data_IF_632423035644
#
_entry.id   IF_632423035644
#
_cell.length_a   1.000
_cell.length_b   1.000
_cell.length_c   1.000
_cell.angle_alpha   90.00
_cell.angle_beta   90.00
_cell.angle_gamma   90.00
#
_symmetry.space_group_name_H-M   'P 1'
#
loop_
_entity.id
_entity.type
_entity.pdbx_description
1 polymer ?
#
# COMPACT_ATOMS: atom_id res chain seq x y z
N UNK A 1 -32.95 -47.57 -18.84
CA UNK A 1 -33.85 -46.90 -17.91
C UNK A 1 -32.39 -46.67 -17.21
N UNK A 2 -31.58 -47.49 -16.58
CA UNK A 2 -30.59 -47.47 -15.91
C UNK A 2 -29.32 -47.08 -16.29
N UNK A 3 -28.50 -47.37 -17.84
CA UNK A 3 -27.90 -46.57 -18.76
C UNK A 3 -28.27 -45.07 -18.64
N UNK A 4 -29.14 -44.17 -18.61
CA UNK A 4 -29.80 -43.29 -18.54
C UNK A 4 -29.48 -42.43 -17.52
N UNK A 5 -29.75 -43.46 -16.30
CA UNK A 5 -29.50 -42.56 -15.00
C UNK A 5 -28.26 -42.22 -14.78
N UNK A 6 -26.89 -43.23 -14.76
CA UNK A 6 -25.59 -43.24 -14.76
C UNK A 6 -24.98 -42.22 -15.84
N UNK A 7 -25.28 -41.59 -17.06
CA UNK A 7 -24.61 -40.78 -17.54
C UNK A 7 -25.21 -39.56 -17.11
N UNK A 8 -26.22 -39.28 -16.39
CA UNK A 8 -26.99 -37.70 -15.98
C UNK A 8 -25.71 -37.74 -14.61
N UNK A 9 -25.45 -38.77 -13.95
CA UNK A 9 -24.80 -38.84 -12.61
C UNK A 9 -24.09 -38.41 -12.95
N UNK A 10 -22.98 -38.54 -13.97
CA UNK A 10 -21.36 -38.16 -14.18
C UNK A 10 -21.48 -37.11 -15.12
N UNK A 11 -22.60 -36.60 -15.25
CA UNK A 11 -22.62 -34.76 -15.66
C UNK A 11 -22.68 -34.33 -14.73
N UNK A 12 -23.46 -34.63 -13.74
CA UNK A 12 -23.77 -33.52 -12.51
C UNK A 12 -21.90 -34.07 -11.58
N UNK A 13 -21.57 -34.62 -11.55
CA UNK A 13 -20.04 -34.57 -10.78
C UNK A 13 -19.17 -33.77 -11.96
N UNK A 14 -19.14 -33.77 -13.21
CA UNK A 14 -18.41 -32.92 -13.96
C UNK A 14 -18.77 -31.83 -13.84
N UNK A 15 -19.86 -31.16 -13.11
CA UNK A 15 -20.73 -30.06 -13.53
C UNK A 15 -20.35 -29.35 -12.22
N UNK A 16 -20.09 -30.16 -11.12
CA UNK A 16 -19.79 -30.22 -9.80
C UNK A 16 -18.09 -29.99 -9.41
N UNK A 17 -17.14 -30.69 -10.42
CA UNK A 17 -15.60 -30.63 -10.17
C UNK A 17 -15.47 -29.20 -10.87
N UNK A 18 -16.21 -28.88 -11.96
CA UNK A 18 -15.86 -27.25 -12.77
C UNK A 18 -16.15 -26.39 -11.81
N UNK A 19 -17.03 -26.42 -10.69
CA UNK A 19 -17.74 -25.21 -9.83
C UNK A 19 -16.52 -25.28 -8.76
N UNK A 20 -15.85 -26.29 -8.54
CA UNK A 20 -14.92 -26.01 -7.68
C UNK A 20 -13.45 -25.75 -8.00
N UNK A 21 -13.35 -25.41 -9.11
CA UNK A 21 -11.55 -24.88 -9.57
C UNK A 21 -11.82 -23.14 -9.43
N UNK A 22 -11.58 -22.52 -8.65
CA UNK A 22 -11.31 -21.45 -8.47
C UNK A 22 -10.34 -20.50 -8.49
N UNK A 23 -9.84 -20.35 -9.45
CA UNK A 23 -8.69 -19.47 -10.12
C UNK A 23 -8.14 -18.23 -9.33
N UNK A 24 -8.03 -18.22 -8.47
CA UNK A 24 -7.83 -17.43 -7.67
C UNK A 24 -6.25 -16.44 -8.23
N UNK A 25 -6.18 -15.79 -9.10
CA UNK A 25 -5.31 -15.50 -9.80
C UNK A 25 -4.89 -14.10 -8.92
N UNK A 26 -4.07 -13.97 -7.98
CA UNK A 26 -3.20 -12.70 -7.12
C UNK A 26 -2.97 -12.10 -8.39
N UNK A 27 -2.94 -10.82 -8.81
CA UNK A 27 -2.42 -10.13 -9.69
C UNK A 27 -1.34 -9.04 -8.42
N UNK A 28 -0.32 -9.27 -8.52
CA UNK A 28 0.64 -7.83 -7.74
C UNK A 28 -0.16 -7.06 -7.42
N UNK A 29 -0.82 -6.71 -6.57
CA UNK A 29 -1.53 -5.62 -5.93
C UNK A 29 -0.64 -4.65 -5.83
N UNK A 30 -0.04 -3.45 -6.34
CA UNK A 30 0.42 -2.15 -5.84
C UNK A 30 -0.04 -2.39 -4.02
N UNK A 31 0.90 -2.44 -3.25
CA UNK A 31 0.42 -2.35 -1.97
C UNK A 31 0.87 -0.81 -1.29
N UNK A 32 -0.59 0.14 -1.42
CA UNK A 32 -0.06 1.31 -1.66
C UNK A 32 -0.17 1.91 -0.41
N UNK A 33 -0.49 1.10 0.48
CA UNK A 33 -0.54 1.56 2.15
C UNK A 33 1.17 1.01 2.71
N UNK A 34 2.06 1.08 1.96
CA UNK A 34 2.83 0.66 2.73
C UNK A 34 3.78 1.54 2.12
N UNK A 35 3.82 2.54 1.36
CA UNK A 35 4.71 3.96 1.59
C UNK A 35 3.99 4.88 1.93
N UNK A 36 4.42 5.84 2.42
CA UNK A 36 3.94 7.12 2.74
C UNK A 36 4.91 8.64 2.97
N UNK A 37 4.26 9.48 2.17
CA UNK A 37 5.27 10.74 2.44
C UNK A 37 4.88 11.77 3.24
N UNK A 38 5.79 11.96 4.05
CA UNK A 38 5.51 13.05 4.76
C UNK A 38 6.57 14.42 4.53
N UNK A 39 5.64 15.29 4.36
CA UNK A 39 6.15 16.91 4.66
C UNK A 39 6.54 17.40 5.55
N UNK A 40 8.04 17.53 5.77
CA UNK A 40 8.80 18.36 6.87
C UNK A 40 8.81 19.75 7.02
N UNK A 41 8.87 19.88 5.31
CA UNK A 41 8.98 21.54 5.00
C UNK A 41 8.90 21.81 2.89
N UNK A 42 7.94 22.40 2.59
CA UNK A 42 8.45 22.65 1.61
C UNK A 42 8.03 24.11 1.05
N UNK A 43 8.63 24.81 1.88
CA UNK A 43 9.35 26.37 1.32
C UNK A 43 10.28 26.38 0.51
N UNK A 44 11.34 27.18 0.40
CA UNK A 44 12.46 27.57 -0.76
C UNK A 44 12.81 28.25 0.66
N UNK A 45 13.88 29.17 0.01
CA UNK A 45 14.99 29.65 1.06
C UNK A 45 14.22 31.13 1.55
N UNK A 46 13.07 31.10 1.67
CA UNK A 46 12.68 32.55 1.77
C UNK A 46 12.41 32.31 3.62
N UNK A 47 12.49 33.54 4.24
CA UNK A 47 12.29 33.42 5.59
C UNK A 47 11.54 33.90 6.06
N UNK A 48 10.32 34.55 5.13
CA UNK A 48 9.40 35.28 6.22
C UNK A 48 7.56 34.88 5.55
N UNK A 49 7.73 33.97 5.16
CA UNK A 49 6.44 33.02 4.56
C UNK A 49 6.17 32.54 5.77
N UNK A 50 6.67 31.98 7.07
CA UNK A 50 6.36 31.04 8.08
C UNK A 50 6.95 29.49 7.67
N UNK A 51 7.50 29.28 6.80
CA UNK A 51 7.05 27.53 6.17
C UNK A 51 8.53 27.39 6.49
N UNK A 52 8.67 26.07 7.04
CA UNK A 52 10.19 25.12 7.11
C UNK A 52 10.50 25.30 5.56
N UNK A 53 11.80 25.25 5.00
CA UNK A 53 12.13 24.74 4.09
C UNK A 53 12.15 23.57 3.90
N UNK A 54 12.57 23.38 2.16
CA UNK A 54 12.55 21.74 1.65
C UNK A 54 12.90 20.52 2.90
N UNK A 55 12.22 19.85 3.07
CA UNK A 55 12.89 18.67 3.64
C UNK A 55 11.34 17.53 3.79
N UNK A 56 11.61 15.95 3.29
CA UNK A 56 10.65 15.22 3.28
C UNK A 56 10.95 13.63 3.70
N UNK A 57 9.70 13.29 4.34
CA UNK A 57 10.37 11.95 4.92
C UNK A 57 9.57 10.65 4.47
N UNK A 58 9.97 9.32 3.89
CA UNK A 58 9.49 8.31 3.28
C UNK A 58 9.58 7.09 4.30
N UNK A 59 8.30 7.32 4.59
CA UNK A 59 7.54 5.92 5.57
C UNK A 59 7.55 3.85 4.56
N UNK A 60 7.92 3.33 4.98
CA UNK A 60 8.07 2.03 4.21
C UNK A 60 7.94 1.39 5.77
N UNK A 61 5.99 0.62 5.24
CA UNK A 61 5.62 -0.23 6.13
C UNK A 61 6.14 0.53 8.10
N UNK A 62 5.52 1.22 8.58
CA UNK A 62 5.48 2.20 9.53
C UNK A 62 6.76 3.27 10.17
N UNK A 63 7.53 2.49 9.20
CA UNK A 63 8.99 2.88 9.95
C UNK A 63 9.89 3.97 8.52
N UNK A 64 10.61 5.16 9.38
CA UNK A 64 10.82 6.07 8.51
C UNK A 64 12.40 5.65 8.59
N UNK A 65 12.43 5.81 6.57
CA UNK A 65 13.35 5.05 5.91
C UNK A 65 14.04 5.67 5.57
N UNK A 66 13.59 6.61 4.31
CA UNK A 66 14.27 7.81 3.69
C UNK A 66 14.62 9.19 3.65
N UNK A 67 15.21 9.55 4.65
CA UNK A 67 15.16 11.20 4.22
C UNK A 67 15.80 12.43 3.21
N UNK A 68 14.66 12.99 2.30
CA UNK A 68 15.11 14.03 1.64
C UNK A 68 15.35 15.10 1.50
N UNK A 69 16.53 15.67 1.30
CA UNK A 69 16.78 17.09 1.88
C UNK A 69 16.37 17.49 3.21
N UNK A 70 17.16 18.62 3.65
CA UNK A 70 17.31 18.98 5.00
C UNK A 70 17.37 20.32 5.35
N UNK A 71 16.60 21.24 4.55
CA UNK A 71 16.68 22.89 4.25
C UNK A 71 16.05 23.42 5.79
N UNK A 72 16.22 24.71 6.27
CA UNK A 72 16.05 25.29 7.34
C UNK A 72 14.72 24.80 8.09
N UNK A 73 14.44 24.34 9.34
CA UNK A 73 13.15 24.42 10.17
C UNK A 73 12.77 23.07 10.05
N UNK A 74 13.30 22.02 9.23
CA UNK A 74 12.76 20.85 8.81
C UNK A 74 12.91 19.73 9.50
N UNK A 75 14.07 19.88 10.43
CA UNK A 75 14.40 19.33 11.73
C UNK A 75 13.27 19.11 13.02
N UNK A 76 12.79 20.69 13.45
CA UNK A 76 12.14 20.88 13.95
C UNK A 76 10.80 19.61 14.08
N UNK A 77 10.07 20.03 12.58
CA UNK A 77 9.41 18.87 11.93
C UNK A 77 9.67 17.98 12.30
N UNK A 78 10.82 17.25 11.71
CA UNK A 78 10.79 15.48 12.13
C UNK A 78 10.91 15.60 13.43
N UNK A 79 11.41 16.19 14.54
CA UNK A 79 11.14 16.13 15.95
C UNK A 79 10.14 16.00 16.40
N UNK A 80 9.26 16.62 16.53
CA UNK A 80 7.66 17.38 16.65
C UNK A 80 6.74 16.20 16.16
N UNK A 81 6.89 15.01 15.00
CA UNK A 81 6.22 13.94 14.56
C UNK A 81 7.03 12.72 15.63
N UNK A 82 7.35 12.96 16.05
CA UNK A 82 8.44 11.54 16.44
C UNK A 82 7.78 11.35 17.94
N UNK A 83 7.47 12.24 18.58
CA UNK A 83 6.61 12.41 19.71
C UNK A 83 5.25 11.99 19.72
N UNK A 84 4.50 11.73 18.40
CA UNK A 84 3.05 11.59 18.55
C UNK A 84 3.00 9.82 17.60
N UNK A 85 4.13 9.49 17.43
CA UNK A 85 4.21 7.77 17.29
C UNK A 85 4.26 7.02 18.07
#
# INVERSE_FOLDING_TARGET
MFKLIAVLILILILILILILINTNSYTSQCKVDQVKLQVLGSGGPEIDDGRSSSGYLIWYKNKARVLIDTGTGSSVKFYKKRGNV
#
